data_IF_360876176612
#
_entry.id   IF_360876176612
#
_cell.length_a   1.000
_cell.length_b   1.000
_cell.length_c   1.000
_cell.angle_alpha   90.00
_cell.angle_beta   90.00
_cell.angle_gamma   90.00
#
_symmetry.space_group_name_H-M   'P 1'
#
loop_
_entity.id
_entity.type
_entity.pdbx_description
1 polymer ?
#
# COMPACT_ATOMS: atom_id res chain seq x y z
N UNK A 1 3.56 -2.22 -2.06
CA UNK A 1 2.73 -3.53 -2.78
C UNK A 1 2.47 -2.42 -4.59
N UNK A 2 1.69 -1.57 -4.64
CA UNK A 2 1.18 -1.21 -5.66
C UNK A 2 2.60 -0.27 -6.71
N UNK A 3 3.71 0.84 -5.84
CA UNK A 3 4.58 0.87 -6.50
C UNK A 3 5.50 -0.01 -6.58
N UNK A 4 5.55 -1.30 -5.96
CA UNK A 4 6.43 -2.37 -6.70
C UNK A 4 6.07 -3.16 -7.49
N UNK A 5 4.84 -3.09 -7.59
CA UNK A 5 4.38 -3.82 -8.79
C UNK A 5 4.10 -2.78 -10.21
N UNK A 6 3.85 -1.88 -10.30
CA UNK A 6 4.04 -0.89 -11.09
C UNK A 6 5.81 -0.96 -11.41
N UNK A 7 6.57 -0.52 -11.14
CA UNK A 7 8.02 -0.79 -10.88
C UNK A 7 8.23 -1.93 -11.70
N UNK A 8 7.78 -3.11 -11.34
CA UNK A 8 8.24 -4.47 -11.92
C UNK A 8 7.53 -4.52 -13.19
N UNK A 9 6.39 -4.03 -13.52
CA UNK A 9 5.15 -3.57 -14.75
C UNK A 9 6.37 -2.40 -15.73
N UNK A 10 7.83 -2.36 -15.35
CA UNK A 10 8.34 -1.15 -16.20
C UNK A 10 8.56 0.43 -16.02
N UNK A 11 7.28 0.56 -15.13
CA UNK A 11 6.65 1.85 -14.93
C UNK A 11 8.28 2.48 -13.94
N UNK A 12 8.64 3.84 -14.40
CA UNK A 12 9.44 5.03 -13.60
C UNK A 12 8.33 5.27 -12.46
N UNK A 13 8.76 4.98 -11.22
CA UNK A 13 7.53 4.73 -10.45
C UNK A 13 8.00 6.45 -9.04
N UNK A 14 7.48 7.10 -8.63
CA UNK A 14 7.69 8.24 -7.75
C UNK A 14 6.42 8.27 -6.25
N UNK A 15 7.27 7.57 -5.43
CA UNK A 15 6.33 6.98 -3.60
C UNK A 15 5.91 8.53 -3.28
N UNK A 16 5.32 8.84 -2.71
CA UNK A 16 5.22 10.50 -2.30
C UNK A 16 4.64 10.01 -0.64
N UNK A 17 5.04 10.32 0.18
CA UNK A 17 5.14 9.98 1.64
C UNK A 17 4.74 11.36 2.20
N UNK A 18 3.61 11.97 2.88
CA UNK A 18 3.81 13.24 3.81
C UNK A 18 4.78 12.76 5.52
N UNK A 19 4.76 11.93 5.78
CA UNK A 19 5.60 10.84 6.68
C UNK A 19 7.03 11.10 6.62
N UNK A 20 7.46 11.57 8.09
CA UNK A 20 9.57 11.34 7.19
C UNK A 20 9.77 9.97 7.46
N UNK A 21 8.90 8.97 7.37
CA UNK A 21 9.31 7.81 6.64
C UNK A 21 8.36 6.93 6.08
N UNK A 22 8.52 5.62 5.23
CA UNK A 22 7.63 5.42 4.59
C UNK A 22 7.08 4.00 5.78
N UNK A 23 5.90 3.20 5.64
CA UNK A 23 5.26 2.00 6.29
C UNK A 23 5.30 2.69 8.07
N UNK A 24 5.16 3.81 8.39
CA UNK A 24 4.67 4.02 9.90
C UNK A 24 3.16 3.06 10.36
N UNK A 25 1.96 3.29 9.22
CA UNK A 25 1.21 2.01 9.42
C UNK A 25 1.49 0.85 9.73
N UNK A 26 2.22 0.11 8.63
CA UNK A 26 2.30 -1.23 8.90
C UNK A 26 3.01 -1.47 10.16
N UNK A 27 3.68 -0.77 10.87
CA UNK A 27 3.99 -1.41 12.20
C UNK A 27 3.03 -1.56 13.66
N UNK A 28 1.92 -0.41 13.21
CA UNK A 28 0.70 -0.59 13.87
C UNK A 28 -0.36 -1.73 13.98
N UNK A 29 -0.31 -2.28 12.31
CA UNK A 29 -1.00 -3.25 12.63
C UNK A 29 -0.95 -4.19 13.50
N UNK A 30 -2.12 -4.93 13.10
CA UNK A 30 -2.15 -6.94 13.51
C UNK A 30 -1.19 -6.66 15.06
N UNK A 31 -1.64 -5.63 16.01
CA UNK A 31 -0.78 -5.48 16.86
C UNK A 31 0.20 -5.29 17.11
N UNK A 32 1.12 -5.16 15.83
CA UNK A 32 2.69 -4.44 15.74
C UNK A 32 3.12 -5.97 14.95
N UNK A 33 2.57 -6.65 14.83
CA UNK A 33 2.62 -8.34 13.71
C UNK A 33 2.25 -8.38 12.47
N UNK A 34 1.91 -7.09 11.98
CA UNK A 34 1.06 -6.71 10.71
C UNK A 34 0.37 -8.02 10.23
N UNK A 35 -0.76 -8.02 10.00
CA UNK A 35 -1.84 -9.21 9.58
C UNK A 35 -2.14 -8.95 8.01
N UNK A 36 -1.52 -10.07 7.50
CA UNK A 36 -0.99 -10.03 6.06
C UNK A 36 -2.44 -10.01 5.16
N UNK A 37 -3.28 -11.01 5.46
CA UNK A 37 -4.29 -11.41 5.06
C UNK A 37 -5.26 -12.65 5.62
N UNK A 38 -6.21 -12.61 5.31
CA UNK A 38 -7.36 -13.90 6.45
C UNK A 38 -7.99 -15.00 4.61
N UNK A 39 -7.82 -16.23 5.43
CA UNK A 39 -8.16 -16.76 4.49
C UNK A 39 -10.16 -16.77 4.05
N UNK A 40 -10.58 -16.40 5.34
CA UNK A 40 -12.03 -16.04 5.04
C UNK A 40 -11.94 -14.89 4.39
N UNK A 41 -12.06 -14.90 3.17
CA UNK A 41 -12.33 -13.59 2.19
C UNK A 41 -13.78 -13.59 1.62
N UNK A 42 -14.93 -13.58 2.15
CA UNK A 42 -16.32 -14.23 1.90
C UNK A 42 -17.17 -12.67 1.91
N UNK A 43 -18.08 -12.25 0.84
CA UNK A 43 -18.77 -11.12 0.91
C UNK A 43 -19.49 -10.71 2.12
N UNK A 44 -20.11 -11.09 2.57
CA UNK A 44 -19.99 -11.36 4.18
C UNK A 44 -19.52 -11.01 5.44
N UNK A 45 -18.45 -10.96 4.90
CA UNK A 45 -17.13 -10.07 5.95
C UNK A 45 -16.61 -8.49 5.62
N UNK A 46 -17.18 -8.26 4.44
CA UNK A 46 -17.18 -6.73 4.21
C UNK A 46 -18.96 -5.85 3.81
N UNK A 47 -18.59 -5.04 4.35
CA UNK A 47 -19.88 -4.01 4.69
C UNK A 47 -19.55 -2.68 3.03
N UNK A 48 -20.57 -2.42 2.24
CA UNK A 48 -20.46 -2.08 0.98
C UNK A 48 -21.70 -2.18 0.73
N UNK A 49 -22.24 -0.74 -0.15
CA UNK A 49 -23.49 -0.32 -0.82
C UNK A 49 -23.63 -1.26 -1.83
N UNK A 50 -22.71 -1.42 -2.04
CA UNK A 50 -22.34 -2.15 -3.48
C UNK A 50 -21.88 -3.90 -3.16
N UNK A 51 -23.16 -4.29 -2.86
CA UNK A 51 -22.36 -5.82 -2.51
C UNK A 51 -21.16 -6.49 -3.06
N UNK A 52 -21.29 -6.52 -4.25
CA UNK A 52 -20.79 -7.31 -5.41
C UNK A 52 -19.04 -6.75 -5.19
N UNK A 53 -18.63 -5.67 -4.86
CA UNK A 53 -17.53 -4.30 -5.62
C UNK A 53 -16.39 -5.16 -4.80
N UNK A 54 -16.46 -5.09 -3.10
CA UNK A 54 -15.55 -6.02 -2.97
C UNK A 54 -15.04 -7.70 -3.09
N UNK A 55 -15.54 -8.28 -3.84
CA UNK A 55 -15.15 -9.53 -4.31
C UNK A 55 -14.57 -9.24 -5.49
N UNK A 56 -15.03 -8.52 -5.96
CA UNK A 56 -14.77 -8.37 -7.60
C UNK A 56 -13.68 -7.50 -7.44
N UNK A 57 -13.29 -6.59 -6.52
CA UNK A 57 -11.16 -6.06 -6.07
C UNK A 57 -10.53 -7.87 -5.84
N UNK A 58 -11.09 -8.62 -4.49
CA UNK A 58 -10.07 -9.50 -4.49
C UNK A 58 -9.88 -10.66 -5.28
N UNK A 59 -11.05 -11.07 -6.24
CA UNK A 59 -10.74 -11.60 -7.12
C UNK A 59 -9.28 -11.44 -8.18
N UNK A 60 -8.96 -10.47 -8.26
CA UNK A 60 -8.10 -9.56 -9.04
C UNK A 60 -6.46 -9.44 -8.40
N UNK A 61 -6.83 -9.79 -6.87
CA UNK A 61 -5.68 -9.93 -6.35
C UNK A 61 -5.97 -10.64 -4.78
N UNK A 62 -6.01 -11.72 -4.93
CA UNK A 62 -6.73 -12.47 -3.77
C UNK A 62 -5.89 -13.11 -2.27
N UNK A 63 -5.79 -13.83 -1.67
CA UNK A 63 -5.04 -14.77 -0.96
C UNK A 63 -3.86 -15.20 -0.72
N UNK A 64 -4.09 -16.12 -2.13
CA UNK A 64 -3.10 -16.80 -2.86
C UNK A 64 -1.47 -15.96 -3.54
N UNK A 65 -2.75 -14.81 -4.23
CA UNK A 65 -1.13 -13.87 -4.69
C UNK A 65 -0.82 -13.10 -3.57
N UNK A 66 -1.58 -12.87 -2.56
CA UNK A 66 -0.93 -11.77 -1.49
C UNK A 66 0.07 -12.56 -1.11
N UNK A 67 -0.25 -14.01 -0.30
CA UNK A 67 1.04 -15.11 -0.13
C UNK A 67 1.92 -15.10 -0.98
N UNK A 68 2.02 -15.64 -2.12
CA UNK A 68 3.05 -15.72 -3.63
C UNK A 68 3.93 -14.07 -3.49
N UNK A 69 3.44 -13.22 -3.40
CA UNK A 69 3.76 -11.65 -3.06
C UNK A 69 4.91 -12.16 -2.05
N UNK A 70 3.90 -11.89 -0.73
CA UNK A 70 4.92 -11.89 0.62
C UNK A 70 6.24 -13.17 0.41
N UNK A 71 6.11 -14.52 0.05
CA UNK A 71 7.02 -15.30 0.17
C UNK A 71 8.11 -15.07 -1.08
N UNK A 72 7.43 -13.84 -1.83
CA UNK A 72 8.95 -14.09 -2.85
C UNK A 72 9.75 -12.95 -2.46
N UNK A 73 9.17 -11.99 -1.67
CA UNK A 73 9.83 -10.99 -0.57
C UNK A 73 10.87 -11.65 0.61
N UNK A 74 10.45 -12.92 0.93
CA UNK A 74 11.45 -13.78 1.84
C UNK A 74 10.32 -13.72 3.17
N UNK A 75 9.31 -13.45 3.45
CA UNK A 75 8.10 -13.56 4.45
C UNK A 75 7.60 -15.02 4.24
N UNK A 76 8.06 -15.61 5.54
CA UNK A 76 7.37 -16.85 5.66
C UNK A 76 5.88 -16.65 6.28
N UNK A 77 5.07 -17.19 5.58
CA UNK A 77 3.65 -16.62 6.54
C UNK A 77 3.33 -17.79 7.47
N UNK A 78 2.54 -17.44 8.20
CA UNK A 78 1.71 -18.17 9.64
C UNK A 78 0.50 -18.14 10.03
N UNK A 79 0.13 -19.53 10.03
CA UNK A 79 -1.83 -18.81 10.34
C UNK A 79 -1.50 -18.76 11.88
N UNK A 80 -2.75 -18.28 12.09
CA UNK A 80 -3.60 -18.29 13.39
C UNK A 80 -5.27 -18.17 13.09
N UNK A 81 -5.70 -19.22 13.51
CA UNK A 81 -7.06 -19.30 12.87
C UNK A 81 -7.71 -18.32 11.78
N UNK A 82 -6.87 -18.45 10.80
CA UNK A 82 -7.44 -18.07 9.60
C UNK A 82 -6.73 -16.39 9.16
N UNK A 83 -6.13 -16.46 10.32
CA UNK A 83 -5.45 -14.20 10.19
C UNK A 83 -4.18 -14.83 9.91
N UNK A 84 -3.66 -14.46 8.84
CA UNK A 84 -2.19 -15.00 8.69
C UNK A 84 -1.51 -13.76 8.83
N UNK A 85 0.22 -14.15 9.07
CA UNK A 85 0.72 -13.16 9.76
C UNK A 85 2.87 -13.19 9.27
N UNK A 86 3.41 -12.45 9.45
CA UNK A 86 4.81 -13.23 9.42
C UNK A 86 5.13 -14.14 10.43
N UNK A 87 5.92 -15.28 9.88
CA UNK A 87 6.26 -16.13 11.13
C UNK A 87 6.76 -15.39 12.15
N UNK A 88 7.40 -14.65 12.05
CA UNK A 88 8.77 -13.43 13.15
C UNK A 88 7.58 -13.23 14.04
N UNK A 89 6.24 -12.90 13.86
CA UNK A 89 5.40 -12.05 14.26
C UNK A 89 5.52 -10.60 14.55
N UNK A 90 6.60 -10.08 13.82
CA UNK A 90 7.17 -8.75 13.62
C UNK A 90 6.61 -7.71 12.61
N UNK A 91 5.90 -6.57 12.79
CA UNK A 91 5.53 -5.63 11.58
C UNK A 91 6.73 -5.28 11.07
N UNK A 92 7.55 -4.94 12.09
CA UNK A 92 8.87 -4.61 11.43
C UNK A 92 9.74 -5.30 9.79
N UNK A 93 9.54 -6.49 10.42
CA UNK A 93 10.17 -8.03 9.08
C UNK A 93 9.36 -7.46 7.98
N UNK A 94 8.00 -7.30 7.69
CA UNK A 94 6.95 -7.21 6.85
C UNK A 94 7.77 -5.61 6.50
N UNK A 95 8.06 -4.17 6.65
CA UNK A 95 8.25 -3.54 6.50
C UNK A 95 9.52 -3.47 6.29
N UNK A 96 10.53 -4.05 6.37
CA UNK A 96 11.78 -4.06 5.73
C UNK A 96 12.13 -4.74 4.49
N UNK A 97 11.54 -5.95 4.26
CA UNK A 97 11.18 -6.51 2.57
C UNK A 97 10.50 -5.14 1.84
N UNK A 98 9.41 -4.80 2.14
CA UNK A 98 8.67 -4.15 1.06
C UNK A 98 10.03 -2.67 0.45
N UNK A 99 10.79 -2.12 1.89
CA UNK A 99 11.84 -1.20 1.71
C UNK A 99 12.92 -1.68 0.98
N UNK A 100 13.83 -2.64 1.00
CA UNK A 100 14.16 -3.29 0.09
C UNK A 100 14.42 -3.53 -1.17
N UNK A 101 13.03 -4.20 -1.37
CA UNK A 101 12.30 -4.25 -2.75
C UNK A 101 12.14 -3.02 -3.43
N UNK A 102 11.32 -1.87 -2.83
CA UNK A 102 11.32 -0.65 -2.91
C UNK A 102 12.89 0.05 -3.41
N UNK A 103 14.29 -0.07 -3.00
CA UNK A 103 15.26 0.37 -3.00
C UNK A 103 15.56 -0.16 -4.39
N UNK A 104 15.96 -1.88 -4.64
CA UNK A 104 16.19 -2.82 -5.14
C UNK A 104 15.54 -2.54 -6.99
N UNK A 105 14.39 -1.95 -6.72
CA UNK A 105 13.34 -0.96 -7.86
C UNK A 105 13.81 -0.61 -8.40
N UNK A 106 15.06 0.58 -7.67
CA UNK A 106 14.93 2.24 -8.36
C UNK A 106 14.08 2.67 -8.07
N UNK A 107 12.71 2.83 -7.18
CA UNK A 107 12.26 3.56 -6.91
C UNK A 107 11.82 4.58 -5.77
N UNK A 108 11.75 6.04 -6.63
CA UNK A 108 12.30 7.40 -6.13
C UNK A 108 11.12 7.32 -4.96
N UNK A 109 11.71 7.59 -3.78
CA UNK A 109 11.09 8.10 -2.74
C UNK A 109 10.87 9.16 -1.93
N UNK A 110 9.73 10.32 -1.82
CA UNK A 110 9.74 11.62 -1.13
C UNK A 110 9.14 11.34 -0.20
N UNK A 111 10.01 11.96 0.78
CA UNK A 111 9.61 11.72 2.40
C UNK A 111 9.18 12.68 2.84
N UNK A 112 8.34 13.34 3.54
CA UNK A 112 8.16 14.55 4.58
C UNK A 112 6.98 15.61 3.29
N UNK A 113 6.53 14.91 2.15
CA UNK A 113 6.33 15.30 0.95
C UNK A 113 4.40 15.46 1.00
N UNK A 114 4.37 16.81 1.44
CA UNK A 114 2.43 16.65 1.52
C UNK A 114 2.41 17.07 0.51
N UNK A 115 1.28 16.63 -0.23
CA UNK A 115 0.62 16.93 -1.63
C UNK A 115 -0.57 17.96 -1.43
N UNK A 116 -0.82 18.86 -1.88
CA UNK A 116 -1.97 19.81 -1.87
C UNK A 116 -2.31 20.00 -3.05
N UNK A 117 -2.51 19.73 -4.36
CA UNK A 117 -2.80 19.46 -5.16
C UNK A 117 -2.74 18.64 -6.04
N UNK A 118 -3.87 17.85 -7.01
CA UNK A 118 -3.81 16.97 -7.77
C UNK A 118 -4.51 17.21 -8.73
N UNK A 119 -4.39 17.40 -10.42
CA UNK A 119 -5.39 18.09 -11.25
C UNK A 119 -5.04 17.16 -12.72
N UNK A 120 -6.01 16.09 -12.97
CA UNK A 120 -6.15 15.82 -14.25
C UNK A 120 -5.79 17.03 -15.74
N UNK A 121 -4.60 16.67 -16.25
CA UNK A 121 -4.42 17.10 -17.11
C UNK A 121 -4.92 17.14 -18.75
N UNK A 122 -5.12 18.48 -19.38
CA UNK A 122 -6.49 17.98 -20.81
C UNK A 122 -5.79 17.12 -21.45
N UNK A 123 -4.20 17.29 -21.69
CA UNK A 123 -3.41 16.21 -22.56
C UNK A 123 -3.01 14.79 -22.26
N UNK A 124 -3.71 14.45 -21.13
CA UNK A 124 -3.81 13.24 -20.50
C UNK A 124 -2.35 13.40 -18.88
N UNK A 125 -3.02 12.59 -17.92
CA UNK A 125 -2.27 12.15 -17.09
C UNK A 125 -2.38 13.55 -15.89
N UNK A 126 -1.40 13.40 -14.88
CA UNK A 126 -1.79 14.67 -13.84
C UNK A 126 -0.95 15.37 -13.59
N UNK A 127 -1.17 16.69 -12.92
CA UNK A 127 -0.24 17.48 -11.93
C UNK A 127 -0.02 17.57 -10.93
N UNK A 128 0.81 17.56 -10.20
CA UNK A 128 0.64 17.03 -8.41
C UNK A 128 1.70 18.41 -7.79
N UNK A 129 0.68 19.42 -7.33
CA UNK A 129 1.68 19.79 -6.47
C UNK A 129 2.08 19.40 -4.91
N UNK A 130 3.35 19.52 -4.58
CA UNK A 130 3.53 19.07 -3.33
C UNK A 130 4.40 20.38 -2.53
N UNK A 131 4.81 20.08 -1.01
CA UNK A 131 5.66 20.81 -0.59
C UNK A 131 7.11 20.80 -0.88
N UNK A 132 7.30 19.64 -1.78
CA UNK A 132 8.76 19.91 -2.45
C UNK A 132 8.55 20.08 -4.42
N UNK A 133 7.48 21.10 -4.53
CA UNK A 133 7.91 21.04 -5.57
C UNK A 133 6.55 20.35 -6.55
N UNK A 134 6.30 20.69 -7.96
CA UNK A 134 5.17 20.47 -9.24
C UNK A 134 5.92 19.36 -9.63
N UNK A 135 4.89 18.58 -9.79
CA UNK A 135 5.36 16.79 -10.29
C UNK A 135 4.16 16.62 -11.72
N UNK A 136 5.02 15.66 -12.38
CA UNK A 136 3.88 15.40 -13.80
C UNK A 136 3.83 14.01 -14.03
N UNK A 137 3.24 13.30 -14.18
CA UNK A 137 3.11 11.77 -14.05
C UNK A 137 1.63 11.21 -15.04
N UNK A 138 1.74 10.09 -16.01
CA UNK A 138 0.77 9.88 -17.15
C UNK A 138 -0.01 9.57 -16.12
N UNK A 139 0.16 8.39 -15.25
CA UNK A 139 -0.41 7.55 -14.02
C UNK A 139 -0.16 8.25 -12.67
N UNK A 140 -1.55 7.84 -11.86
CA UNK A 140 -1.70 8.19 -10.29
C UNK A 140 -2.68 6.88 -9.94
N UNK A 141 -1.79 6.79 -8.54
CA UNK A 141 -2.27 5.62 -7.70
C UNK A 141 -2.54 6.47 -6.68
N UNK A 142 -3.65 6.93 -6.03
CA UNK A 142 -4.04 7.49 -5.51
C UNK A 142 -4.22 6.17 -3.46
N UNK A 143 -3.34 6.19 -2.67
CA UNK A 143 -3.37 5.23 -1.34
C UNK A 143 -2.67 5.89 -0.75
N UNK A 144 -3.54 7.01 -0.22
CA UNK A 144 -3.01 7.94 0.75
C UNK A 144 -4.05 7.37 2.31
N UNK A 145 -4.58 6.33 2.36
CA UNK A 145 -5.13 5.86 3.22
C UNK A 145 -6.92 6.16 3.75
N UNK A 146 -7.21 5.35 4.71
CA UNK A 146 -8.52 6.37 5.30
C UNK A 146 -8.58 7.09 6.76
N UNK A 147 -8.98 7.47 7.45
CA UNK A 147 -9.16 8.20 8.47
C UNK A 147 -8.63 7.65 10.00
N UNK A 148 -8.24 6.18 9.38
CA UNK A 148 -8.14 5.02 10.74
C UNK A 148 -7.24 5.10 11.84
N UNK A 149 -6.20 6.19 11.24
CA UNK A 149 -5.04 6.46 12.51
C UNK A 149 -4.03 7.60 12.06
N UNK A 150 -4.53 8.73 11.96
CA UNK A 150 -4.10 9.72 11.60
C UNK A 150 -2.74 10.06 11.91
N UNK A 151 -2.04 9.64 13.25
CA UNK A 151 -0.77 9.52 13.72
C UNK A 151 0.22 9.14 12.86
N UNK A 152 -0.55 7.68 12.35
CA UNK A 152 0.55 7.08 11.38
C UNK A 152 0.33 7.13 9.90
N UNK A 153 -0.29 8.57 9.74
CA UNK A 153 -0.14 9.13 8.20
C UNK A 153 -1.88 8.47 7.61
N UNK A 154 -2.88 8.01 8.42
CA UNK A 154 -3.71 7.81 7.99
C UNK A 154 -4.90 8.85 8.61
N UNK A 155 -4.75 10.14 7.80
CA UNK A 155 -5.58 11.04 8.45
C UNK A 155 -6.96 11.35 7.69
N UNK A 156 -7.31 10.78 6.50
CA UNK A 156 -8.37 11.04 5.53
C UNK A 156 -8.15 12.37 4.44
N UNK A 157 -7.09 12.55 4.47
CA UNK A 157 -6.72 13.68 3.51
C UNK A 157 -6.69 13.08 1.85
N UNK A 158 -6.98 11.64 1.61
CA UNK A 158 -6.88 11.09 0.39
C UNK A 158 -8.41 11.20 -0.43
N UNK A 159 -9.47 11.74 0.59
CA UNK A 159 -11.22 11.41 0.28
C UNK A 159 -11.25 12.69 -0.61
#
# INVERSE_FOLDING_TARGET
>A
MAAISAARAGAQVTLIEHMDRVGKKILSTGNGRCNLTNYRMEPECYRCSQKDFPMKVIQGFGVEETLEFFKYLGIVPKDRNGYVYPNSDQAASVLDVLRWETERLGIRVLLSCQVSVIKPQRDGGFLIRSSQGTLHTDTLILAAGSKAAPSTGSDGSGY
#
